data_IF_542491759166
#
_entry.id   IF_542491759166
#
_cell.length_a   1.000
_cell.length_b   1.000
_cell.length_c   1.000
_cell.angle_alpha   90.00
_cell.angle_beta   90.00
_cell.angle_gamma   90.00
#
_symmetry.space_group_name_H-M   'P 1'
#
loop_
_entity.id
_entity.type
_entity.pdbx_description
1 polymer ?
#
# COMPACT_ATOMS: atom_id res chain seq x y z
N UNK A 1 -22.00 25.32 12.26
CA UNK A 1 -21.34 26.66 12.32
C UNK A 1 -20.41 27.00 13.37
N UNK A 2 -20.31 26.78 15.40
CA UNK A 2 -19.17 26.96 15.65
C UNK A 2 -17.91 26.06 16.00
N UNK A 3 -18.09 25.23 14.88
CA UNK A 3 -17.45 23.92 14.84
C UNK A 3 -16.45 24.38 13.57
N UNK A 4 -17.04 24.80 12.39
CA UNK A 4 -15.65 25.52 11.88
C UNK A 4 -15.34 26.97 11.95
N UNK A 5 -15.31 27.45 12.68
CA UNK A 5 -14.82 29.13 13.63
C UNK A 5 -13.72 28.29 14.23
N UNK A 6 -14.05 27.05 15.08
CA UNK A 6 -12.67 26.33 16.02
C UNK A 6 -11.88 26.28 15.18
N UNK A 7 -12.48 25.41 14.31
CA UNK A 7 -11.50 24.60 13.33
C UNK A 7 -10.36 25.84 12.80
N UNK A 8 -10.86 26.65 12.55
CA UNK A 8 -10.21 27.55 11.56
C UNK A 8 -9.44 28.40 11.88
N UNK A 9 -9.46 28.56 13.67
CA UNK A 9 -9.03 29.41 14.70
C UNK A 9 -7.90 28.53 15.24
N UNK A 10 -7.75 27.46 15.38
CA UNK A 10 -6.75 26.44 15.96
C UNK A 10 -5.84 25.94 15.04
N UNK A 11 -6.26 26.42 13.59
CA UNK A 11 -5.08 25.97 12.60
C UNK A 11 -4.15 26.68 13.11
N UNK A 12 -2.58 25.79 12.95
CA UNK A 12 -1.46 26.41 13.37
C UNK A 12 -0.87 27.50 13.09
N UNK A 13 -0.72 27.96 11.89
CA UNK A 13 -0.63 28.57 10.92
C UNK A 13 -1.33 30.28 10.88
N UNK A 14 -2.68 29.98 11.65
CA UNK A 14 -3.47 31.33 11.93
C UNK A 14 -3.29 31.50 13.67
N UNK A 15 -2.99 30.71 14.35
CA UNK A 15 -2.74 30.78 15.80
C UNK A 15 -1.24 31.25 15.99
N UNK A 16 -0.38 31.08 15.11
CA UNK A 16 1.25 31.70 15.00
C UNK A 16 0.69 33.58 14.33
N UNK A 17 -0.16 33.15 13.48
CA UNK A 17 -0.31 34.52 12.72
C UNK A 17 -0.82 35.46 13.76
N UNK A 18 -1.88 34.99 14.55
CA UNK A 18 -2.72 35.82 15.45
C UNK A 18 -1.79 36.51 16.88
N UNK A 19 -1.37 35.46 17.46
CA UNK A 19 -0.46 34.88 18.37
C UNK A 19 0.79 35.96 18.32
N UNK A 20 1.42 36.01 17.23
CA UNK A 20 2.21 37.14 17.15
C UNK A 20 2.59 38.19 16.41
N UNK A 21 1.32 38.22 15.86
CA UNK A 21 0.91 40.31 15.88
C UNK A 21 0.00 40.28 16.98
N UNK A 22 -0.55 39.92 17.75
CA UNK A 22 -0.99 40.20 18.92
C UNK A 22 0.20 40.50 20.20
N UNK A 23 1.77 39.91 19.93
CA UNK A 23 2.52 40.26 21.10
C UNK A 23 3.44 41.45 20.26
N UNK A 24 3.47 41.58 19.00
CA UNK A 24 4.20 42.42 18.29
C UNK A 24 3.36 43.80 18.40
N UNK A 25 2.11 44.20 18.34
CA UNK A 25 1.31 44.50 18.83
C UNK A 25 1.49 45.13 20.41
N UNK A 26 1.69 44.81 21.04
CA UNK A 26 1.51 45.60 22.64
C UNK A 26 3.50 45.45 22.92
N UNK A 27 4.37 44.95 22.02
CA UNK A 27 5.49 45.72 22.25
C UNK A 27 5.86 46.92 21.51
N UNK A 28 4.62 47.58 20.57
CA UNK A 28 4.77 48.58 19.89
C UNK A 28 3.90 49.76 20.94
N UNK A 29 4.22 51.17 21.06
CA UNK A 29 3.98 52.37 21.86
C UNK A 29 2.67 52.48 21.24
N UNK A 30 2.19 51.65 19.79
CA UNK A 30 0.84 51.77 19.06
C UNK A 30 0.02 51.20 19.82
N UNK A 31 0.08 50.21 20.68
CA UNK A 31 -0.66 48.71 21.05
C UNK A 31 -2.01 49.58 21.55
N UNK A 32 -2.68 50.65 21.35
CA UNK A 32 -4.16 50.79 21.59
C UNK A 32 -5.22 51.21 20.22
N UNK A 33 -3.79 50.98 18.80
CA UNK A 33 -4.86 51.05 18.08
C UNK A 33 -4.85 50.29 17.11
N UNK A 34 -3.61 49.35 17.05
CA UNK A 34 -3.13 47.69 16.35
C UNK A 34 -3.60 46.79 16.94
N UNK A 35 -3.89 46.97 18.20
CA UNK A 35 -4.71 45.68 18.89
C UNK A 35 -6.18 45.23 18.47
N UNK A 36 -7.06 46.60 18.46
CA UNK A 36 -8.04 46.33 18.14
C UNK A 36 -8.35 46.14 16.44
N UNK A 37 -7.02 46.60 16.06
CA UNK A 37 -7.02 46.45 14.17
C UNK A 37 -6.56 44.58 13.77
N UNK A 38 -5.71 44.42 14.64
CA UNK A 38 -5.41 42.86 14.43
C UNK A 38 -6.51 42.03 14.60
N UNK A 39 -7.47 42.50 15.76
CA UNK A 39 -8.76 41.56 16.19
C UNK A 39 -9.52 41.75 14.88
N UNK A 40 -9.86 43.05 14.77
CA UNK A 40 -11.22 43.34 13.59
C UNK A 40 -10.56 42.21 11.99
N UNK A 41 -9.23 42.56 12.15
CA UNK A 41 -8.31 41.73 10.55
C UNK A 41 -8.77 40.46 10.62
N UNK A 42 -8.64 39.87 11.60
CA UNK A 42 -8.49 38.55 11.92
C UNK A 42 -10.02 37.95 12.17
N UNK A 43 -10.92 38.73 12.57
CA UNK A 43 -12.22 38.65 12.60
C UNK A 43 -13.20 38.31 11.20
N UNK A 44 -12.64 39.26 10.12
CA UNK A 44 -12.51 39.98 8.92
C UNK A 44 -12.49 38.29 8.16
N UNK A 45 -10.78 38.27 7.91
CA UNK A 45 -10.07 36.99 7.60
C UNK A 45 -10.98 35.56 7.91
N UNK A 46 -11.44 35.48 8.97
CA UNK A 46 -11.84 34.31 9.81
C UNK A 46 -13.78 33.71 8.64
N UNK A 47 -14.46 35.18 9.04
CA UNK A 47 -15.55 35.39 8.19
C UNK A 47 -15.63 34.97 6.55
N UNK A 48 -14.25 35.64 6.15
CA UNK A 48 -14.00 35.32 5.15
C UNK A 48 -13.39 33.90 4.34
N UNK A 49 -12.88 33.50 5.15
CA UNK A 49 -12.39 31.89 5.40
C UNK A 49 -13.30 30.91 5.14
N UNK A 50 -14.45 30.99 6.11
CA UNK A 50 -15.58 30.56 6.48
C UNK A 50 -16.35 30.78 5.27
N UNK A 51 -16.83 31.29 4.35
CA UNK A 51 -17.27 31.98 3.46
C UNK A 51 -16.66 30.73 2.31
N UNK A 52 -15.28 30.51 2.61
CA UNK A 52 -14.66 29.65 1.04
C UNK A 52 -15.42 28.36 1.16
N UNK A 53 -16.00 27.76 -0.38
CA UNK A 53 -16.66 26.11 -0.12
C UNK A 53 -15.28 25.51 0.30
N UNK A 54 -14.33 25.22 -0.48
CA UNK A 54 -13.32 24.32 -0.42
C UNK A 54 -13.10 24.41 1.17
N UNK A 55 -13.04 25.39 2.04
CA UNK A 55 -13.06 25.12 3.60
C UNK A 55 -13.89 24.06 4.34
N UNK A 56 -15.02 24.46 3.74
CA UNK A 56 -15.93 23.97 4.72
C UNK A 56 -16.16 22.35 4.20
N UNK A 57 -16.18 22.38 2.42
CA UNK A 57 -15.84 20.98 1.98
C UNK A 57 -14.82 20.25 2.91
N UNK A 58 -14.01 20.68 3.31
CA UNK A 58 -12.35 20.18 3.73
C UNK A 58 -12.41 19.59 5.75
N UNK A 59 -13.03 20.67 6.34
CA UNK A 59 -13.48 20.45 7.61
C UNK A 59 -14.88 19.45 7.38
N UNK A 60 -16.26 19.57 6.58
CA UNK A 60 -16.87 18.59 6.30
C UNK A 60 -16.38 17.73 6.39
N UNK A 61 -15.50 16.78 5.37
CA UNK A 61 -14.76 15.69 5.11
C UNK A 61 -14.26 14.79 6.61
N UNK A 62 -13.45 16.05 7.31
CA UNK A 62 -12.35 16.11 8.55
C UNK A 62 -13.69 15.70 9.41
N UNK A 63 -14.91 16.41 9.77
CA UNK A 63 -15.83 16.18 10.70
C UNK A 63 -16.84 14.71 10.21
N UNK A 64 -16.87 14.96 9.15
CA UNK A 64 -17.48 13.20 8.44
C UNK A 64 -16.56 12.27 8.79
N UNK A 65 -15.44 12.45 8.65
CA UNK A 65 -14.21 10.99 9.41
C UNK A 65 -14.59 10.92 10.49
N UNK A 66 -14.65 11.76 11.53
CA UNK A 66 -14.45 11.76 12.75
C UNK A 66 -15.79 11.45 13.36
N UNK A 67 -16.91 11.49 13.32
CA UNK A 67 -18.69 10.99 13.49
C UNK A 67 -19.44 10.36 12.44
N UNK A 68 -18.13 10.03 11.29
CA UNK A 68 -19.33 8.93 10.82
C UNK A 68 -19.07 7.73 11.56
N UNK A 69 -20.27 7.44 12.38
CA UNK A 69 -20.84 6.33 12.25
C UNK A 69 -21.35 5.17 11.61
N UNK A 70 -20.47 4.28 10.82
CA UNK A 70 -21.00 3.70 9.64
C UNK A 70 -22.23 3.26 9.24
N UNK A 71 -22.54 4.10 8.75
CA UNK A 71 -24.41 3.40 7.91
C UNK A 71 -23.92 3.35 6.11
N UNK A 72 -23.50 1.75 6.24
CA UNK A 72 -23.13 1.33 5.16
C UNK A 72 -23.39 1.97 3.60
N UNK A 73 -21.95 2.76 3.01
CA UNK A 73 -22.34 3.19 1.73
C UNK A 73 -20.74 2.78 1.21
N UNK A 74 -20.79 1.80 0.24
CA UNK A 74 -19.58 1.09 -0.26
C UNK A 74 -18.45 2.34 -0.61
N UNK A 75 -17.52 2.41 0.20
CA UNK A 75 -16.50 3.17 0.07
C UNK A 75 -15.83 2.93 -1.14
N UNK A 76 -15.47 4.30 -2.40
CA UNK A 76 -15.07 3.92 -3.63
C UNK A 76 -13.61 3.49 -3.50
N UNK A 77 -13.14 2.32 -4.02
CA UNK A 77 -11.98 1.95 -3.99
C UNK A 77 -10.71 3.06 -4.47
N UNK A 78 -9.62 3.22 -3.87
CA UNK A 78 -8.76 4.14 -4.54
C UNK A 78 -8.18 3.63 -5.32
N UNK A 79 -8.30 4.43 -7.07
CA UNK A 79 -7.99 4.97 -8.00
C UNK A 79 -6.23 4.00 -8.03
N UNK A 80 -5.72 4.10 -7.57
CA UNK A 80 -4.28 3.45 -7.68
C UNK A 80 -4.53 2.00 -7.18
N UNK A 81 -5.31 1.33 -6.61
CA UNK A 81 -5.90 0.15 -6.35
C UNK A 81 -6.57 -0.85 -7.10
N UNK A 82 -7.24 0.04 -8.27
CA UNK A 82 -7.78 -0.44 -9.47
C UNK A 82 -7.03 -0.56 -10.39
N UNK A 83 -6.15 0.67 -10.64
CA UNK A 83 -5.00 0.36 -11.79
C UNK A 83 -3.83 -0.47 -11.36
N UNK A 84 -3.56 -0.86 -9.81
CA UNK A 84 -2.94 -2.03 -9.51
C UNK A 84 -3.75 -3.33 -10.14
N UNK A 85 -4.71 -3.54 -10.03
CA UNK A 85 -5.32 -4.64 -10.20
C UNK A 85 -5.52 -4.98 -11.86
N UNK A 86 -5.51 -4.00 -12.44
CA UNK A 86 -6.16 -3.59 -13.93
C UNK A 86 -4.36 -4.23 -14.68
N UNK A 87 -3.42 -4.14 -13.83
CA UNK A 87 -2.21 -4.26 -14.77
C UNK A 87 -1.54 -5.85 -14.08
N UNK A 88 -2.58 -6.48 -13.24
CA UNK A 88 -2.38 -7.72 -13.30
C UNK A 88 -2.52 -8.43 -14.24
N UNK A 89 -2.22 -9.82 -14.47
CA UNK A 89 -2.45 -11.27 -15.30
C UNK A 89 -3.38 -11.98 -14.75
N UNK A 90 -4.74 -12.23 -15.92
CA UNK A 90 -5.88 -12.95 -15.03
C UNK A 90 -5.61 -14.02 -14.41
N UNK A 91 -4.71 -14.98 -14.83
CA UNK A 91 -4.26 -15.87 -13.41
C UNK A 91 -4.10 -15.31 -11.70
N UNK A 92 -3.25 -14.15 -11.95
CA UNK A 92 -3.03 -13.49 -10.08
C UNK A 92 -4.37 -12.87 -9.95
N UNK A 93 -5.06 -12.30 -10.67
CA UNK A 93 -6.41 -11.78 -10.55
C UNK A 93 -7.35 -12.71 -10.12
N UNK A 94 -7.53 -13.84 -10.54
CA UNK A 94 -8.19 -14.33 -10.28
C UNK A 94 -7.88 -15.62 -8.46
N UNK A 95 -6.39 -15.36 -8.30
CA UNK A 95 -6.24 -15.59 -6.66
C UNK A 95 -6.32 -14.79 -5.71
N UNK A 96 -6.28 -13.19 -6.18
CA UNK A 96 -6.58 -12.38 -5.46
C UNK A 96 -8.30 -12.26 -4.71
N UNK A 97 -8.93 -12.83 -6.14
CA UNK A 97 -10.27 -12.95 -5.92
C UNK A 97 -10.88 -13.80 -4.88
N UNK A 98 -10.39 -14.96 -4.67
CA UNK A 98 -10.54 -16.06 -3.67
C UNK A 98 -10.39 -15.65 -3.00
N UNK A 99 -9.24 -14.93 -2.66
CA UNK A 99 -8.58 -14.98 -1.45
C UNK A 99 -9.26 -13.60 -0.38
N UNK A 100 -9.66 -12.67 -1.13
CA UNK A 100 -10.57 -11.79 -0.89
C UNK A 100 -12.07 -12.42 -0.48
N UNK A 101 -12.58 -13.32 -1.08
CA UNK A 101 -13.81 -13.87 -1.11
C UNK A 101 -13.76 -14.45 0.33
N UNK A 102 -13.09 -15.06 0.55
CA UNK A 102 -12.36 -15.87 2.05
C UNK A 102 -12.87 -15.23 3.21
N UNK A 103 -11.67 -14.31 3.05
CA UNK A 103 -11.46 -12.78 4.22
C UNK A 103 -12.87 -12.52 4.52
N UNK A 104 -14.21 -11.89 3.31
CA UNK A 104 -15.21 -11.68 3.85
C UNK A 104 -16.27 -12.95 4.18
N UNK A 105 -16.19 -13.92 4.06
CA UNK A 105 -16.50 -15.09 4.81
C UNK A 105 -16.25 -14.98 5.92
N UNK A 106 -14.65 -15.32 6.50
CA UNK A 106 -14.42 -15.34 7.99
C UNK A 106 -15.01 -13.85 8.58
N UNK A 107 -15.43 -13.04 8.01
CA UNK A 107 -15.46 -11.59 8.42
C UNK A 107 -17.43 -11.97 8.93
N UNK A 108 -18.03 -12.46 7.96
CA UNK A 108 -19.28 -12.72 8.45
C UNK A 108 -19.52 -13.92 9.42
N UNK A 109 -18.64 -15.27 9.30
CA UNK A 109 -18.87 -15.81 10.26
C UNK A 109 -18.37 -15.38 11.74
N UNK A 110 -17.27 -14.27 11.87
CA UNK A 110 -17.18 -13.78 13.15
C UNK A 110 -18.21 -13.05 13.82
N UNK A 111 -19.11 -12.24 12.70
CA UNK A 111 -19.88 -11.19 12.72
C UNK A 111 -21.41 -12.66 13.34
N UNK A 112 -21.22 -13.57 12.92
CA UNK A 112 -23.24 -14.48 12.87
C UNK A 112 -22.57 -14.49 14.69
N UNK A 113 -21.37 -15.17 14.78
CA UNK A 113 -20.82 -16.05 16.00
C UNK A 113 -21.60 -14.60 17.51
N UNK A 114 -21.01 -13.57 17.16
CA UNK A 114 -21.68 -12.56 18.28
C UNK A 114 -22.71 -12.50 18.36
N UNK A 115 -23.58 -12.24 17.30
CA UNK A 115 -24.30 -11.79 17.09
C UNK A 115 -25.52 -13.24 18.10
N UNK A 116 -25.61 -14.12 17.93
CA UNK A 116 -25.89 -14.53 18.31
C UNK A 116 -25.62 -14.92 20.37
N UNK A 117 -24.44 -14.34 20.57
CA UNK A 117 -24.12 -14.16 22.18
C UNK A 117 -24.47 -13.05 22.89
N UNK A 118 -25.21 -12.50 22.51
CA UNK A 118 -26.41 -11.31 22.57
C UNK A 118 -25.51 -10.07 23.40
N UNK A 119 -24.07 -9.40 22.67
CA UNK A 119 -23.36 -8.54 23.07
C UNK A 119 -23.96 -7.37 22.53
N UNK A 120 -24.41 -6.75 22.51
CA UNK A 120 -24.69 -5.39 22.29
C UNK A 120 -24.05 -4.15 22.58
N UNK A 121 -22.97 -4.35 22.92
CA UNK A 121 -21.96 -3.33 23.92
C UNK A 121 -20.80 -2.76 22.75
N UNK A 122 -21.49 -1.86 21.55
CA UNK A 122 -20.40 -1.06 21.24
C UNK A 122 -19.17 -1.65 20.92
N UNK A 123 -18.77 -2.84 20.07
CA UNK A 123 -17.66 -2.95 19.89
C UNK A 123 -17.34 -3.76 18.34
N UNK A 124 -19.09 -3.51 17.57
CA UNK A 124 -18.81 -4.25 16.16
C UNK A 124 -17.83 -3.60 14.85
N UNK A 125 -17.35 -2.83 15.08
CA UNK A 125 -16.61 -2.76 14.17
C UNK A 125 -14.99 -2.67 14.35
N UNK A 126 -15.01 -2.96 15.58
CA UNK A 126 -12.63 -3.18 16.18
C UNK A 126 -12.42 -4.15 15.71
N UNK A 127 -13.27 -5.48 14.90
CA UNK A 127 -12.46 -6.83 14.76
C UNK A 127 -12.11 -6.70 13.88
N UNK A 128 -10.83 -5.63 13.47
CA UNK A 128 -9.97 -5.90 12.61
C UNK A 128 -9.75 -6.25 11.67
N UNK A 129 -10.95 -5.36 10.53
CA UNK A 129 -10.66 -4.76 9.16
C UNK A 129 -9.08 -4.42 8.72
N UNK A 130 -8.27 -4.17 9.78
CA UNK A 130 -6.95 -3.43 9.41
C UNK A 130 -5.90 -4.82 9.17
N UNK A 131 -6.37 -6.02 9.90
CA UNK A 131 -5.39 -7.12 9.74
C UNK A 131 -5.78 -7.83 8.68
N UNK A 132 -6.78 -8.14 8.44
CA UNK A 132 -6.98 -8.62 7.16
C UNK A 132 -7.17 -7.78 5.82
N UNK A 133 -7.07 -6.29 6.14
CA UNK A 133 -6.42 -5.22 4.72
C UNK A 133 -5.14 -5.39 4.66
N UNK A 134 -4.81 -5.21 5.79
CA UNK A 134 -3.06 -5.90 5.79
C UNK A 134 -2.17 -6.87 5.17
N UNK A 135 -3.17 -8.05 5.47
CA UNK A 135 -2.66 -9.43 4.55
C UNK A 135 -3.26 -9.29 3.05
N UNK A 136 -4.72 -9.01 2.80
CA UNK A 136 -4.67 -8.53 0.99
C UNK A 136 -3.76 -7.83 0.66
N UNK A 137 -2.94 -6.27 1.47
CA UNK A 137 -2.68 -5.34 0.77
C UNK A 137 -1.19 -5.95 0.24
N UNK A 138 -0.52 -6.75 1.42
CA UNK A 138 0.95 -7.50 1.43
C UNK A 138 0.74 -8.12 0.26
N UNK A 139 -0.68 -9.72 0.00
CA UNK A 139 -0.73 -10.60 -0.85
C UNK A 139 -0.65 -9.78 -2.43
N UNK A 140 -1.32 -9.02 -2.41
CA UNK A 140 -1.78 -7.75 -3.77
C UNK A 140 -0.27 -7.54 -4.19
N UNK A 141 0.59 -7.05 -3.42
CA UNK A 141 1.91 -6.23 -3.47
C UNK A 141 2.82 -7.36 -4.01
N UNK A 142 2.68 -9.27 -3.47
CA UNK A 142 3.77 -10.28 -3.81
C UNK A 142 3.10 -10.62 -4.92
N UNK A 143 1.61 -10.69 -5.84
CA UNK A 143 1.47 -10.02 -6.79
C UNK A 143 1.54 -9.49 -7.84
N UNK A 144 1.84 -8.16 -7.94
CA UNK A 144 2.43 -7.41 -8.72
C UNK A 144 3.73 -7.90 -8.45
N UNK A 145 4.97 -8.05 -7.53
CA UNK A 145 5.94 -8.70 -7.43
C UNK A 145 6.65 -9.60 -8.32
N UNK A 146 5.71 -10.65 -8.23
CA UNK A 146 5.33 -11.96 -8.82
C UNK A 146 5.15 -11.49 -10.33
N UNK A 147 4.54 -10.69 -10.96
CA UNK A 147 3.96 -10.28 -12.24
C UNK A 147 5.24 -9.79 -12.96
N UNK A 148 5.82 -9.13 -12.04
CA UNK A 148 7.25 -8.05 -12.56
C UNK A 148 8.11 -9.15 -12.96
N UNK A 149 8.43 -10.01 -12.24
CA UNK A 149 10.05 -11.03 -12.31
C UNK A 149 8.91 -11.82 -13.24
N UNK A 150 8.12 -12.05 -13.23
CA UNK A 150 7.66 -13.27 -14.50
C UNK A 150 7.98 -12.24 -16.10
N UNK A 151 7.39 -10.90 -15.97
CA UNK A 151 7.64 -10.33 -17.18
C UNK A 151 9.26 -10.32 -17.19
N UNK A 152 10.18 -9.55 -16.39
CA UNK A 152 11.38 -9.65 -16.35
C UNK A 152 12.03 -11.16 -16.84
N UNK A 153 11.70 -12.38 -16.58
CA UNK A 153 12.42 -13.54 -16.88
C UNK A 153 11.87 -13.99 -18.18
N UNK A 154 10.74 -13.85 -18.59
CA UNK A 154 10.09 -14.18 -20.16
C UNK A 154 11.06 -13.59 -21.16
N UNK A 155 12.13 -11.59 -21.10
CA UNK A 155 12.05 -10.77 -21.31
C UNK A 155 13.51 -11.45 -21.74
N UNK A 156 13.98 -12.19 -21.25
CA UNK A 156 15.19 -12.67 -20.74
C UNK A 156 15.76 -14.02 -20.85
N UNK A 157 16.45 -14.52 -21.95
CA UNK A 157 16.77 -15.99 -22.38
C UNK A 157 18.16 -16.34 -21.71
N UNK A 158 18.02 -17.34 -20.32
CA UNK A 158 19.27 -17.82 -19.94
C UNK A 158 19.89 -18.14 -21.09
N UNK A 159 19.35 -19.37 -21.97
CA UNK A 159 19.91 -19.79 -22.65
C UNK A 159 20.66 -19.15 -23.94
N UNK A 160 20.18 -17.88 -24.50
CA UNK A 160 20.52 -17.17 -25.28
C UNK A 160 21.91 -16.39 -24.99
N UNK A 161 21.87 -15.69 -23.77
CA UNK A 161 22.61 -15.20 -22.79
C UNK A 161 23.97 -16.11 -22.48
N UNK A 162 23.66 -17.43 -21.93
CA UNK A 162 24.91 -18.23 -21.55
C UNK A 162 25.08 -18.45 -22.86
N UNK A 163 25.10 -19.03 -23.68
CA UNK A 163 25.91 -19.44 -25.19
C UNK A 163 26.64 -18.66 -25.96
N UNK A 164 25.88 -17.03 -25.40
CA UNK A 164 26.63 -15.89 -26.13
C UNK A 164 27.85 -15.89 -25.27
N UNK A 165 27.60 -15.72 -23.67
CA UNK A 165 29.00 -15.72 -23.26
C UNK A 165 29.75 -16.82 -23.38
N UNK A 166 29.49 -18.43 -23.95
CA UNK A 166 30.70 -18.75 -24.26
C UNK A 166 31.12 -18.86 -25.78
N UNK A 167 30.67 -17.69 -26.60
CA UNK A 167 31.18 -17.49 -27.70
C UNK A 167 31.99 -16.33 -27.78
N UNK A 168 32.07 -15.29 -26.94
CA UNK A 168 32.57 -14.17 -26.47
C UNK A 168 34.11 -14.65 -25.39
N UNK A 169 33.93 -15.67 -25.20
CA UNK A 169 35.16 -16.44 -24.27
C UNK A 169 36.02 -16.77 -25.20
N UNK A 170 35.25 -17.93 -26.02
CA UNK A 170 35.73 -18.15 -27.05
C UNK A 170 37.26 -17.14 -28.02
N UNK A 171 36.14 -16.08 -28.13
CA UNK A 171 36.81 -14.82 -29.32
C UNK A 171 37.27 -13.90 -28.30
N UNK A 172 37.68 -14.09 -26.84
CA UNK A 172 38.79 -13.51 -26.44
C UNK A 172 39.98 -13.99 -25.90
N UNK A 173 40.01 -15.45 -25.87
CA UNK A 173 40.50 -16.71 -25.92
C UNK A 173 41.85 -16.72 -27.55
N UNK A 174 41.20 -16.26 -28.42
CA UNK A 174 41.52 -15.82 -30.04
C UNK A 174 42.37 -14.57 -30.18
N UNK A 175 41.33 -13.44 -29.51
CA UNK A 175 41.99 -12.28 -29.70
C UNK A 175 43.52 -12.18 -28.90
N UNK A 176 43.55 -12.80 -27.74
CA UNK A 176 44.33 -12.86 -26.67
C UNK A 176 46.16 -13.19 -27.10
N UNK A 177 45.53 -14.33 -28.38
CA UNK A 177 47.21 -14.71 -29.28
C UNK A 177 46.95 -13.41 -30.33
N UNK A 178 46.28 -12.99 -31.06
CA UNK A 178 46.46 -11.52 -31.57
C UNK A 178 46.88 -10.55 -31.33
N UNK A 179 47.32 -10.20 -29.92
CA UNK A 179 47.94 -9.16 -29.59
C UNK A 179 46.92 -7.50 -29.64
N UNK A 180 45.73 -7.79 -30.17
CA UNK A 180 44.79 -6.35 -30.41
C UNK A 180 44.12 -5.86 -28.68
N UNK A 181 44.89 -5.29 -27.84
CA UNK A 181 44.20 -4.91 -26.35
C UNK A 181 42.51 -4.39 -26.52
N UNK A 182 42.96 -3.98 -27.79
CA UNK A 182 41.36 -2.61 -27.90
C UNK A 182 40.18 -3.79 -27.65
N UNK A 183 40.56 -5.04 -28.62
CA UNK A 183 39.59 -6.12 -29.18
C UNK A 183 39.32 -6.89 -27.61
N UNK A 184 40.83 -7.00 -27.16
CA UNK A 184 40.98 -7.77 -25.59
C UNK A 184 39.51 -7.05 -24.61
N UNK A 185 39.59 -5.88 -24.78
CA UNK A 185 39.17 -5.19 -23.80
C UNK A 185 37.97 -5.08 -23.76
N UNK A 186 37.38 -4.90 -24.93
CA UNK A 186 36.08 -4.69 -25.79
C UNK A 186 35.27 -6.12 -25.41
N UNK A 187 35.81 -7.04 -25.58
CA UNK A 187 35.35 -8.33 -25.56
C UNK A 187 35.13 -9.03 -23.74
N UNK A 188 36.48 -8.60 -22.72
CA UNK A 188 36.05 -8.62 -21.40
C UNK A 188 34.80 -7.48 -20.96
N UNK A 189 34.74 -6.72 -21.35
CA UNK A 189 33.54 -5.79 -20.73
C UNK A 189 32.22 -6.16 -21.42
N UNK A 190 32.20 -6.80 -22.56
CA UNK A 190 30.95 -7.74 -23.16
C UNK A 190 30.94 -8.96 -22.37
N UNK A 191 31.82 -9.49 -21.76
CA UNK A 191 31.45 -10.74 -20.71
C UNK A 191 30.86 -10.28 -19.41
N UNK A 192 31.77 -9.32 -18.80
CA UNK A 192 31.62 -8.60 -17.73
C UNK A 192 29.94 -8.57 -17.72
N UNK A 193 29.10 -7.84 -18.79
CA UNK A 193 27.92 -7.23 -19.10
C UNK A 193 27.05 -8.81 -19.13
N UNK A 194 27.74 -9.74 -19.80
CA UNK A 194 26.66 -10.63 -19.96
C UNK A 194 26.23 -11.70 -18.34
N UNK A 195 28.09 -11.85 -17.35
CA UNK A 195 27.74 -12.50 -16.30
C UNK A 195 27.61 -11.90 -15.60
N UNK A 196 27.00 -10.13 -15.46
CA UNK A 196 25.62 -9.55 -14.70
C UNK A 196 24.47 -9.73 -14.70
N UNK A 197 23.99 -10.21 -16.17
CA UNK A 197 22.72 -10.34 -16.71
C UNK A 197 22.38 -11.98 -16.44
N UNK A 198 23.66 -12.31 -16.48
CA UNK A 198 23.11 -14.12 -15.87
C UNK A 198 22.70 -14.42 -14.21
N UNK A 199 23.44 -13.47 -13.87
CA UNK A 199 23.17 -13.20 -12.13
C UNK A 199 22.04 -12.61 -11.57
N UNK A 200 21.80 -11.59 -12.30
CA UNK A 200 20.22 -11.13 -12.53
C UNK A 200 19.34 -12.13 -12.37
N UNK A 201 19.29 -12.69 -13.68
CA UNK A 201 18.61 -13.37 -14.24
C UNK A 201 18.16 -14.69 -13.25
N UNK A 202 19.70 -15.43 -12.42
CA UNK A 202 19.29 -16.46 -11.50
C UNK A 202 18.99 -15.97 -10.70
N UNK A 203 18.92 -14.58 -9.79
CA UNK A 203 18.89 -13.84 -8.28
C UNK A 203 16.95 -13.80 -8.72
N UNK A 204 16.50 -12.96 -10.23
CA UNK A 204 15.37 -13.13 -10.13
C UNK A 204 14.49 -14.27 -10.68
N UNK A 205 14.73 -15.19 -10.82
CA UNK A 205 14.32 -16.91 -11.24
C UNK A 205 14.24 -17.41 -9.27
N UNK A 206 14.94 -17.34 -8.43
CA UNK A 206 15.22 -17.80 -7.19
C UNK A 206 14.25 -16.50 -6.49
N UNK A 207 14.07 -15.21 -6.63
CA UNK A 207 13.11 -14.21 -5.42
C UNK A 207 11.27 -14.94 -6.59
N UNK A 208 11.49 -15.00 -7.76
CA UNK A 208 10.26 -15.56 -8.10
C UNK A 208 9.55 -16.99 -7.77
N UNK A 209 10.39 -17.77 -7.36
CA UNK A 209 10.31 -18.74 -6.39
C UNK A 209 9.39 -18.79 -5.41
N UNK A 210 10.77 -17.81 -4.83
CA UNK A 210 10.26 -17.73 -3.06
C UNK A 210 8.96 -16.64 -3.07
N UNK A 211 8.57 -15.91 -3.82
CA UNK A 211 7.34 -15.61 -4.16
C UNK A 211 6.22 -15.96 -4.14
N UNK A 212 6.30 -17.34 -4.88
CA UNK A 212 5.00 -18.12 -5.59
C UNK A 212 5.10 -18.79 -3.88
N UNK A 213 6.27 -19.60 -3.63
CA UNK A 213 5.91 -19.94 -1.91
C UNK A 213 5.07 -19.23 -0.75
N UNK A 214 5.61 -17.89 -1.10
CA UNK A 214 4.79 -17.01 0.19
C UNK A 214 3.42 -17.35 -0.43
N UNK A 215 2.83 -16.60 -1.67
CA UNK A 215 1.74 -16.47 -1.84
C UNK A 215 0.69 -17.46 -1.40
N UNK A 216 1.66 -19.09 -1.66
CA UNK A 216 0.76 -20.25 -1.39
C UNK A 216 0.91 -20.49 0.16
N UNK A 217 1.37 -19.85 0.94
CA UNK A 217 1.73 -20.13 2.21
C UNK A 217 0.42 -18.63 2.94
N UNK A 218 0.28 -17.71 2.33
CA UNK A 218 -0.91 -16.81 2.66
C UNK A 218 -2.19 -17.40 2.12
N UNK A 219 -2.22 -17.89 1.36
CA UNK A 219 -3.68 -18.48 0.85
C UNK A 219 -3.89 -19.91 2.38
N UNK A 220 -3.04 -20.73 2.12
CA UNK A 220 -3.08 -21.81 3.21
C UNK A 220 -3.44 -21.32 4.64
N UNK A 221 -2.73 -20.24 4.94
CA UNK A 221 -3.36 -19.65 6.28
C UNK A 221 -4.20 -18.85 6.72
N UNK A 222 -4.71 -18.44 5.73
CA UNK A 222 -6.31 -17.59 5.55
C UNK A 222 -7.11 -19.18 5.25
N UNK A 223 -6.94 -20.21 4.69
CA UNK A 223 -8.13 -20.66 4.45
C UNK A 223 -7.52 -22.03 6.34
N UNK A 224 -6.90 -22.00 6.60
CA UNK A 224 -6.31 -22.92 8.02
C UNK A 224 -8.02 -21.78 8.78
N UNK A 225 -7.52 -20.49 8.98
CA UNK A 225 -8.15 -19.54 9.68
C UNK A 225 -10.12 -19.26 9.52
N UNK A 226 -10.04 -19.78 8.04
CA UNK A 226 -11.70 -19.77 8.05
C UNK A 226 -11.80 -21.45 8.44
N UNK A 227 -11.38 -22.24 8.13
CA UNK A 227 -11.98 -23.47 8.94
C UNK A 227 -12.09 -23.64 10.32
N UNK A 228 -11.10 -22.96 10.93
CA UNK A 228 -10.86 -22.47 12.40
C UNK A 228 -11.62 -21.64 13.18
N UNK A 229 -12.51 -20.80 12.17
CA UNK A 229 -13.58 -20.13 12.62
C UNK A 229 -14.87 -20.77 12.80
N UNK A 230 -15.29 -21.58 11.70
CA UNK A 230 -16.40 -22.57 11.44
C UNK A 230 -16.63 -23.68 12.61
N UNK A 231 -15.35 -23.81 13.27
CA UNK A 231 -15.01 -24.92 13.86
C UNK A 231 -15.37 -24.63 15.83
N UNK A 232 -14.43 -23.39 15.64
CA UNK A 232 -14.76 -22.75 17.31
C UNK A 232 -15.27 -21.26 17.11
N UNK A 233 -16.48 -21.63 17.56
CA UNK A 233 -16.99 -20.03 17.51
C UNK A 233 -16.26 -18.93 18.27
N UNK A 234 -15.36 -18.46 18.45
CA UNK A 234 -14.77 -17.77 19.69
C UNK A 234 -13.92 -16.63 19.17
N UNK A 235 -14.76 -15.83 19.01
CA UNK A 235 -13.94 -14.46 18.31
C UNK A 235 -13.01 -14.12 18.49
N UNK A 236 -12.91 -13.80 19.98
CA UNK A 236 -11.51 -13.26 20.18
C UNK A 236 -10.36 -14.06 19.71
N UNK A 237 -10.81 -15.07 20.14
CA UNK A 237 -9.34 -16.32 19.38
C UNK A 237 -9.26 -16.32 17.93
N UNK A 238 -9.91 -16.03 17.42
CA UNK A 238 -9.95 -15.81 15.81
C UNK A 238 -9.52 -14.46 15.91
N UNK A 239 -9.72 -13.36 16.25
CA UNK A 239 -9.08 -11.84 15.76
C UNK A 239 -6.97 -12.31 16.32
N UNK A 240 -7.27 -12.82 17.42
CA UNK A 240 -5.43 -12.90 17.91
C UNK A 240 -4.53 -13.93 16.97
N UNK A 241 -5.44 -14.64 16.04
CA UNK A 241 -5.01 -15.55 15.51
C UNK A 241 -4.56 -14.86 13.79
N UNK A 242 -5.67 -13.84 13.55
CA UNK A 242 -5.41 -13.02 12.25
C UNK A 242 -4.17 -11.92 12.78
N UNK A 243 -3.91 -11.68 13.82
CA UNK A 243 -3.29 -11.00 14.27
C UNK A 243 -1.76 -11.25 14.15
N UNK A 244 -1.57 -11.97 14.29
CA UNK A 244 -0.34 -12.96 14.97
C UNK A 244 -0.30 -13.52 12.77
N UNK A 245 -1.04 -13.94 11.82
CA UNK A 245 -1.17 -14.32 10.51
C UNK A 245 -0.60 -12.71 9.57
N UNK A 246 -1.07 -11.56 10.29
CA UNK A 246 -0.53 -10.29 9.78
C UNK A 246 0.88 -10.32 10.16
N UNK A 247 1.32 -10.56 11.51
CA UNK A 247 2.32 -10.01 12.47
C UNK A 247 3.23 -11.41 11.23
N UNK A 248 3.22 -12.36 11.26
CA UNK A 248 4.30 -13.31 10.95
C UNK A 248 4.54 -13.04 9.29
N UNK A 249 3.50 -12.14 8.79
CA UNK A 249 4.02 -11.51 7.49
C UNK A 249 4.72 -10.59 7.18
N UNK A 250 5.12 -9.42 7.90
CA UNK A 250 5.51 -8.35 8.36
C UNK A 250 7.26 -9.04 7.76
N UNK A 251 7.65 -9.58 8.17
CA UNK A 251 9.65 -9.92 7.42
C UNK A 251 9.30 -10.16 6.30
N UNK A 252 7.77 -10.97 5.77
CA UNK A 252 7.92 -10.88 4.39
C UNK A 252 7.23 -9.75 3.60
N UNK A 253 7.08 -8.78 4.32
CA UNK A 253 6.93 -7.38 3.80
C UNK A 253 8.29 -6.80 3.43
N UNK A 254 9.21 -6.65 4.76
CA UNK A 254 10.54 -6.61 3.98
C UNK A 254 11.24 -7.10 3.27
N UNK A 255 11.25 -8.28 3.01
CA UNK A 255 11.86 -8.88 1.96
C UNK A 255 11.12 -8.55 0.44
N UNK A 256 9.96 -8.10 0.45
CA UNK A 256 9.28 -8.00 -0.78
C UNK A 256 9.78 -6.41 -1.05
N UNK A 257 10.07 -5.80 -0.42
CA UNK A 257 10.59 -4.12 0.09
C UNK A 257 11.86 -3.84 -0.61
N UNK A 258 12.38 -4.78 -0.09
CA UNK A 258 13.86 -4.93 -0.98
C UNK A 258 13.76 -5.69 -2.35
N UNK A 259 12.97 -6.83 -3.36
CA UNK A 259 12.52 -6.98 -4.02
C UNK A 259 12.23 -5.52 -5.13
N UNK A 260 11.14 -4.94 -4.65
CA UNK A 260 10.54 -3.51 -5.37
C UNK A 260 11.73 -2.85 -5.35
N UNK A 261 13.06 -2.60 -4.34
CA UNK A 261 13.40 -1.71 -4.98
C UNK A 261 14.42 -1.91 -5.18
N UNK A 262 14.62 -3.24 -6.34
CA UNK A 262 15.71 -3.58 -6.84
C UNK A 262 14.86 -3.75 -8.69
N UNK A 263 13.67 -3.87 -8.54
CA UNK A 263 12.37 -3.59 -9.58
C UNK A 263 12.31 -2.42 -10.15
N UNK A 264 12.33 -1.86 -9.61
CA UNK A 264 12.25 -0.13 -9.44
C UNK A 264 10.68 0.62 -9.40
N UNK A 265 9.84 -1.01 -8.64
CA UNK A 265 8.15 -0.90 -8.21
C UNK A 265 8.57 0.00 -7.06
N UNK A 266 8.71 0.56 -6.62
CA UNK A 266 8.93 1.17 -5.15
C UNK A 266 8.51 2.59 -5.27
N UNK A 267 7.34 3.16 -5.21
CA UNK A 267 7.07 3.98 -4.66
C UNK A 267 5.73 4.50 -4.32
N UNK A 268 4.82 4.15 -5.04
CA UNK A 268 3.22 4.61 -4.73
C UNK A 268 2.30 4.63 -3.52
N UNK A 269 2.24 3.71 -2.87
CA UNK A 269 1.66 3.52 -1.59
C UNK A 269 2.16 2.94 -0.39
N UNK A 270 2.29 3.91 0.83
CA UNK A 270 2.95 3.56 2.20
C UNK A 270 1.85 3.19 3.19
N UNK A 271 0.82 3.25 2.78
CA UNK A 271 0.04 2.44 3.91
C UNK A 271 -1.18 1.77 3.33
N UNK A 272 -1.63 0.45 3.47
CA UNK A 272 -2.94 -0.29 3.56
C UNK A 272 -3.99 0.21 3.34
N UNK A 273 -4.81 0.45 2.32
CA UNK A 273 -5.86 0.96 1.81
C UNK A 273 -7.10 -0.15 1.86
N UNK A 274 -8.41 0.50 2.59
CA UNK A 274 -9.73 -0.29 2.91
C UNK A 274 -10.05 -1.38 2.07
N UNK A 275 -9.21 -2.27 1.78
CA UNK A 275 -9.15 -3.21 0.55
C UNK A 275 -11.03 -3.79 0.70
N UNK A 276 -10.93 -4.51 1.80
CA UNK A 276 -12.11 -5.56 1.68
C UNK A 276 -13.23 -4.66 2.38
N UNK A 277 -13.75 -3.11 2.53
CA UNK A 277 -14.99 -2.44 2.34
C UNK A 277 -15.00 -2.11 0.57
N UNK A 278 -13.86 -1.80 0.05
CA UNK A 278 -13.94 -1.45 -1.45
C UNK A 278 -14.80 -2.07 -2.56
N UNK A 279 -15.45 -1.32 -3.19
CA UNK A 279 -16.59 -2.26 -4.22
C UNK A 279 -15.72 -2.34 -5.20
N UNK A 280 -14.56 -3.79 -5.61
CA UNK A 280 -14.44 -4.29 -6.95
C UNK A 280 -14.79 -4.40 -8.01
N UNK A 281 -16.13 -4.95 -7.29
CA UNK A 281 -17.43 -5.12 -8.00
C UNK A 281 -16.62 -4.73 -9.91
N UNK A 282 -16.03 -3.61 -10.10
CA UNK A 282 -16.21 -2.60 -10.93
C UNK A 282 -15.09 -3.25 -12.28
N UNK A 283 -13.67 -3.45 -11.48
CA UNK A 283 -13.09 -4.04 -12.13
C UNK A 283 -13.21 -5.79 -12.04
N UNK A 284 -13.77 -6.67 -11.24
CA UNK A 284 -14.18 -7.88 -11.18
C UNK A 284 -14.63 -8.00 -12.56
N UNK A 285 -15.68 -7.30 -12.60
CA UNK A 285 -16.78 -7.79 -13.83
C UNK A 285 -16.76 -7.91 -15.34
N UNK A 286 -14.89 -7.04 -15.90
CA UNK A 286 -14.65 -6.90 -16.67
C UNK A 286 -13.85 -8.29 -17.68
N UNK A 287 -14.57 -9.49 -16.82
CA UNK A 287 -13.64 -10.79 -17.70
C UNK A 287 -15.15 -11.70 -17.59
N UNK A 288 -16.06 -11.56 -17.72
CA UNK A 288 -17.63 -12.20 -18.07
C UNK A 288 -17.78 -12.31 -19.14
#
# INVERSE_FOLDING_TARGET
MPDYLKAAFLFRWNLLFFGGGAAAAVLTPLAGVLLPLVVAGELAYLAGLVSVPRFRAAIDAQVHALSSTPAAAPTEPPGSLLDMLGGLPPDARSRFQRLHARCLELRAIAAGVRGAAGDQAGGAEAIRTPGLDRLLWLFLRLLLSKAALDRFLRTMSEQDVSSRLAELRKNLAAAETSGDQRIVRSLQDSIASGELRLDNYGRARKNAEFVSVELDRIEGKIQALAEVAVNRQDPDFLSSQVDSAAESMRQTEKAVSELQHLTGLADQLQEPPPILESDLRQVLRHDA
#
